data_IF_659248522451
#
_entry.id   IF_659248522451
#
_cell.length_a   1.000
_cell.length_b   1.000
_cell.length_c   1.000
_cell.angle_alpha   90.00
_cell.angle_beta   90.00
_cell.angle_gamma   90.00
#
_symmetry.space_group_name_H-M   'P 1'
#
loop_
_entity.id
_entity.type
_entity.pdbx_description
1 polymer ?
#
# COMPACT_ATOMS: atom_id res chain seq x y z
N UNK A 1 16.25 10.65 30.29
CA UNK A 1 16.67 9.32 29.05
C UNK A 1 16.63 7.92 30.03
N UNK A 2 17.31 7.88 30.86
CA UNK A 2 17.87 6.88 31.79
C UNK A 2 16.81 5.97 32.58
N UNK A 3 16.29 4.77 31.93
CA UNK A 3 15.49 3.91 32.04
C UNK A 3 14.31 3.78 31.53
N UNK A 4 13.95 4.77 30.41
CA UNK A 4 13.55 4.33 29.18
C UNK A 4 13.49 3.19 28.10
N UNK A 5 12.78 2.95 27.46
CA UNK A 5 12.61 0.97 27.22
C UNK A 5 12.27 1.69 25.95
N UNK A 6 13.25 1.35 24.97
CA UNK A 6 13.10 1.92 23.55
C UNK A 6 12.90 0.47 22.56
N UNK A 7 12.04 0.19 21.48
CA UNK A 7 12.03 -0.50 20.94
C UNK A 7 12.58 -0.02 19.07
N UNK A 8 13.04 -0.78 18.64
CA UNK A 8 13.51 -0.18 17.13
C UNK A 8 13.12 -1.59 16.29
N UNK A 9 12.45 -1.21 15.65
CA UNK A 9 11.80 -1.92 14.62
C UNK A 9 12.74 -1.87 13.23
N UNK A 10 13.05 -2.74 12.93
CA UNK A 10 14.53 -2.35 11.39
C UNK A 10 14.43 -3.36 10.49
N UNK A 11 13.59 -2.74 9.11
CA UNK A 11 13.79 -3.27 8.03
C UNK A 11 14.75 -3.25 6.88
N UNK A 12 15.90 -3.84 6.86
CA UNK A 12 16.90 -3.87 5.87
C UNK A 12 17.38 -4.93 5.81
N UNK A 13 17.45 -5.68 4.30
CA UNK A 13 18.08 -6.75 4.31
C UNK A 13 19.20 -6.88 4.45
N UNK A 14 20.45 -6.02 4.54
CA UNK A 14 21.63 -5.68 4.47
C UNK A 14 21.71 -5.25 5.88
N UNK A 15 22.56 -5.32 7.22
CA UNK A 15 23.06 -5.10 8.04
C UNK A 15 24.11 -4.46 8.00
N UNK A 16 25.46 -4.28 6.93
CA UNK A 16 26.47 -3.43 6.68
C UNK A 16 26.04 -2.07 6.11
N UNK A 17 24.37 -2.28 5.65
CA UNK A 17 23.99 -1.08 4.87
C UNK A 17 24.12 0.55 5.65
N UNK A 18 23.48 1.48 4.95
CA UNK A 18 23.57 2.83 5.56
C UNK A 18 22.62 2.83 6.64
N UNK A 19 21.19 1.99 6.74
CA UNK A 19 20.13 1.90 7.30
C UNK A 19 20.69 0.94 8.44
N UNK A 20 21.23 -0.06 8.13
CA UNK A 20 21.93 -0.54 9.58
C UNK A 20 23.37 0.13 10.12
N UNK A 21 24.06 1.31 9.66
CA UNK A 21 24.61 1.92 10.31
C UNK A 21 23.94 2.67 11.27
N UNK A 22 22.70 3.76 10.85
CA UNK A 22 21.69 4.32 11.40
C UNK A 22 21.16 3.12 12.32
N UNK A 23 20.93 2.39 12.44
CA UNK A 23 20.58 1.15 13.56
C UNK A 23 21.49 1.15 14.62
N UNK A 24 22.64 0.96 14.63
CA UNK A 24 23.84 0.64 15.52
C UNK A 24 24.49 2.06 15.72
N UNK A 25 24.58 3.04 15.40
CA UNK A 25 24.71 4.33 15.99
C UNK A 25 23.22 4.91 16.76
N UNK A 26 21.97 4.30 16.47
CA UNK A 26 20.50 4.61 17.49
C UNK A 26 21.00 4.13 18.56
N UNK A 27 21.29 2.69 18.58
CA UNK A 27 21.40 1.15 19.59
C UNK A 27 22.71 2.00 20.58
N UNK A 28 23.32 2.23 20.45
CA UNK A 28 24.83 2.61 20.74
C UNK A 28 24.59 4.22 21.32
N UNK A 29 24.02 5.11 20.61
CA UNK A 29 23.73 6.49 21.47
C UNK A 29 22.75 6.22 22.62
N UNK A 30 21.48 5.22 22.74
CA UNK A 30 20.54 5.43 23.69
C UNK A 30 20.65 4.51 24.36
N UNK A 31 21.84 3.76 24.37
CA UNK A 31 22.08 2.83 25.65
C UNK A 31 23.23 3.73 26.27
N UNK A 32 24.06 4.53 25.64
CA UNK A 32 24.80 5.74 26.46
C UNK A 32 24.24 6.14 27.24
N UNK A 33 22.85 6.64 26.91
CA UNK A 33 22.10 7.34 27.44
C UNK A 33 21.12 6.62 28.56
N UNK A 34 21.31 5.71 28.72
CA UNK A 34 21.08 4.76 29.79
C UNK A 34 19.29 3.99 29.62
N UNK A 35 19.15 3.94 28.51
CA UNK A 35 17.66 3.24 27.43
C UNK A 35 18.30 1.85 27.75
N UNK A 36 17.29 1.13 27.92
CA UNK A 36 16.99 -0.24 27.72
C UNK A 36 16.41 -0.22 26.10
N UNK A 37 17.18 -0.70 25.17
CA UNK A 37 16.59 -0.47 23.64
C UNK A 37 17.02 -2.30 23.24
N UNK A 38 16.13 -2.85 22.98
CA UNK A 38 15.54 -3.91 21.87
C UNK A 38 14.90 -3.85 20.94
N UNK A 39 15.89 -4.53 20.03
CA UNK A 39 15.48 -4.46 18.20
C UNK A 39 15.07 -5.60 17.89
N UNK A 40 13.84 -4.84 17.06
CA UNK A 40 13.14 -5.99 15.81
C UNK A 40 13.54 -6.40 14.61
N UNK A 41 14.73 -6.93 14.61
CA UNK A 41 15.31 -6.71 12.94
C UNK A 41 14.42 -8.12 12.23
N UNK A 42 13.53 -7.45 11.31
CA UNK A 42 12.57 -7.88 10.60
C UNK A 42 12.96 -9.04 9.55
N UNK A 43 14.07 -8.92 9.15
CA UNK A 43 14.82 -9.56 8.15
C UNK A 43 15.36 -10.85 8.69
N UNK A 44 16.05 -10.41 9.75
CA UNK A 44 17.04 -11.27 10.79
C UNK A 44 15.83 -12.26 11.38
N UNK A 45 14.67 -12.06 12.09
CA UNK A 45 13.73 -12.79 12.38
C UNK A 45 12.83 -13.68 11.51
N UNK A 46 13.43 -13.17 9.87
CA UNK A 46 12.56 -13.67 8.64
C UNK A 46 10.92 -13.58 9.12
N UNK A 47 10.66 -12.20 9.74
CA UNK A 47 9.03 -12.31 9.73
C UNK A 47 8.10 -12.27 8.36
N UNK A 48 7.13 -12.96 9.05
CA UNK A 48 6.08 -13.10 7.83
C UNK A 48 5.51 -11.59 7.76
N UNK A 49 5.43 -11.30 6.66
CA UNK A 49 4.61 -9.72 6.51
C UNK A 49 2.77 -9.96 5.84
N UNK A 50 2.29 -11.43 5.34
CA UNK A 50 1.20 -12.06 4.84
C UNK A 50 0.47 -11.87 5.70
N UNK A 51 -0.44 -10.91 6.23
CA UNK A 51 -1.79 -11.16 7.15
C UNK A 51 -2.55 -12.53 6.79
N UNK A 52 -2.64 -13.80 7.60
CA UNK A 52 -3.17 -14.59 6.66
C UNK A 52 -3.75 -15.48 8.08
N UNK A 53 -5.05 -16.94 7.87
CA UNK A 53 -5.00 -17.86 8.98
C UNK A 53 -3.94 -18.09 10.19
N UNK A 54 -2.83 -18.31 9.56
CA UNK A 54 -1.84 -18.33 10.82
C UNK A 54 -1.86 -17.29 12.03
N UNK A 55 -2.28 -16.46 11.76
CA UNK A 55 -2.08 -15.76 12.82
C UNK A 55 -2.95 -16.09 13.87
N UNK A 56 -3.86 -17.06 13.60
CA UNK A 56 -5.11 -17.35 14.71
C UNK A 56 -4.78 -18.90 15.12
N UNK A 57 -4.09 -18.82 16.69
CA UNK A 57 -4.34 -19.98 17.21
C UNK A 57 -5.63 -20.84 17.66
N UNK A 58 -5.67 -22.23 17.38
CA UNK A 58 -7.15 -22.35 17.77
C UNK A 58 -8.42 -22.33 16.39
N UNK A 59 -9.77 -22.03 17.03
CA UNK A 59 -10.64 -22.24 16.17
C UNK A 59 -10.92 -20.44 15.51
N UNK A 60 -11.41 -20.38 14.62
CA UNK A 60 -12.16 -18.94 13.89
C UNK A 60 -13.61 -18.90 14.74
N UNK A 61 -13.84 -17.68 14.84
CA UNK A 61 -14.60 -17.38 15.00
C UNK A 61 -15.95 -17.15 14.00
N UNK A 62 -15.83 -17.03 12.82
CA UNK A 62 -16.61 -17.65 11.51
C UNK A 62 -15.43 -18.41 10.79
N UNK A 63 -15.57 -19.63 10.57
CA UNK A 63 -14.79 -20.69 9.47
C UNK A 63 -15.21 -20.44 8.28
N UNK A 64 -16.55 -20.23 8.02
CA UNK A 64 -17.56 -20.33 6.49
C UNK A 64 -17.05 -19.17 5.65
N UNK A 65 -16.23 -17.93 6.63
CA UNK A 65 -15.98 -16.40 5.76
C UNK A 65 -15.18 -15.59 6.63
N UNK A 66 -13.97 -16.09 6.28
CA UNK A 66 -12.55 -15.72 6.91
C UNK A 66 -12.30 -14.01 6.60
N UNK A 67 -12.68 -13.35 7.82
CA UNK A 67 -12.43 -11.90 7.85
C UNK A 67 -10.92 -11.43 8.43
N UNK A 68 -10.05 -10.81 7.85
CA UNK A 68 -8.54 -11.20 9.02
C UNK A 68 -8.63 -9.61 10.25
N UNK A 69 -9.43 -8.94 10.18
CA UNK A 69 -9.41 -7.43 11.00
C UNK A 69 -10.13 -8.25 12.17
N UNK A 70 -11.68 -8.79 11.60
CA UNK A 70 -12.52 -9.60 12.56
C UNK A 70 -12.04 -10.66 13.58
N UNK A 71 -11.81 -11.66 12.87
CA UNK A 71 -10.48 -13.20 13.39
C UNK A 71 -9.41 -12.80 14.31
N UNK A 72 -8.90 -11.65 13.74
CA UNK A 72 -7.64 -11.08 14.65
C UNK A 72 -7.93 -10.62 15.62
N UNK A 73 -8.89 -9.67 16.14
CA UNK A 73 -9.89 -9.50 16.74
C UNK A 73 -10.35 -10.16 18.12
N UNK A 74 -11.09 -10.99 17.77
CA UNK A 74 -11.75 -12.35 18.31
C UNK A 74 -10.60 -13.03 18.70
N UNK A 75 -9.22 -13.68 18.17
CA UNK A 75 -7.98 -13.88 18.54
C UNK A 75 -7.75 -13.17 19.43
N UNK A 76 -7.14 -11.87 19.40
CA UNK A 76 -6.81 -11.23 20.76
C UNK A 76 -7.45 -11.53 21.89
N UNK A 77 -9.00 -10.86 21.98
CA UNK A 77 -9.23 -11.15 23.24
C UNK A 77 -9.57 -12.60 23.43
N UNK A 78 -9.72 -13.36 23.02
CA UNK A 78 -8.94 -15.26 23.50
C UNK A 78 -7.57 -15.24 24.09
N UNK A 79 -6.81 -14.66 23.45
CA UNK A 79 -5.43 -14.59 23.78
C UNK A 79 -4.71 -15.82 22.45
N UNK A 80 -5.57 -15.74 21.59
CA UNK A 80 -5.53 -16.99 20.83
C UNK A 80 -4.74 -16.29 19.66
N UNK A 81 -3.37 -15.07 19.47
CA UNK A 81 -2.42 -14.95 18.40
C UNK A 81 -1.50 -15.90 18.41
N UNK A 82 -1.05 -15.67 16.75
CA UNK A 82 0.27 -16.49 17.46
C UNK A 82 1.20 -15.86 17.92
N UNK A 83 2.52 -16.69 18.13
CA UNK A 83 3.77 -16.44 18.81
C UNK A 83 4.27 -15.27 18.51
N UNK A 84 4.45 -14.58 17.44
CA UNK A 84 5.49 -13.55 17.12
C UNK A 84 4.34 -12.58 17.15
N UNK A 85 3.35 -12.54 16.83
CA UNK A 85 2.60 -11.40 17.45
C UNK A 85 2.64 -11.24 18.80
N UNK A 86 2.45 -12.16 19.44
CA UNK A 86 2.11 -12.01 20.77
C UNK A 86 3.73 -11.21 21.46
N UNK A 87 4.73 -11.55 21.10
CA UNK A 87 5.78 -11.54 21.17
C UNK A 87 6.46 -10.15 21.21
N UNK A 88 6.15 -9.43 19.75
CA UNK A 88 6.05 -8.28 18.97
C UNK A 88 5.46 -7.08 19.67
N UNK A 89 4.45 -7.76 20.32
CA UNK A 89 3.18 -6.70 20.94
C UNK A 89 3.70 -6.54 22.49
N UNK A 90 4.17 -7.53 22.96
CA UNK A 90 4.85 -7.61 24.65
C UNK A 90 5.79 -6.25 23.93
N UNK A 91 6.85 -6.37 22.90
CA UNK A 91 7.98 -5.50 22.99
C UNK A 91 7.32 -4.10 22.66
N UNK A 92 6.13 -4.10 21.84
CA UNK A 92 5.68 -2.44 22.01
C UNK A 92 5.23 -1.87 23.44
N UNK A 93 4.17 -3.43 24.16
CA UNK A 93 3.53 -2.96 25.38
C UNK A 93 4.49 -1.97 26.31
N UNK A 94 5.83 -2.81 26.26
CA UNK A 94 7.09 -2.62 27.39
C UNK A 94 7.98 -1.37 26.60
N UNK A 95 7.82 -0.92 25.30
CA UNK A 95 8.67 -0.14 24.88
C UNK A 95 7.42 1.55 25.60
N UNK A 96 8.68 2.80 25.96
CA UNK A 96 8.11 4.14 26.23
C UNK A 96 8.25 4.44 24.80
N UNK A 97 9.20 4.02 23.98
CA UNK A 97 9.45 4.99 22.37
C UNK A 97 9.59 3.64 21.26
N UNK A 98 8.89 3.76 20.36
CA UNK A 98 9.01 2.72 19.36
C UNK A 98 9.80 3.80 18.17
N UNK A 99 10.95 3.24 17.51
CA UNK A 99 11.69 3.81 16.79
C UNK A 99 11.78 2.41 15.10
N UNK A 100 11.04 3.29 14.25
CA UNK A 100 11.12 2.44 13.09
C UNK A 100 12.01 3.17 11.73
N UNK A 101 13.04 1.74 11.48
CA UNK A 101 14.33 2.10 10.73
C UNK A 101 14.22 1.50 9.17
N UNK A 102 13.92 2.26 8.40
CA UNK A 102 13.56 1.25 6.91
C UNK A 102 13.98 1.93 5.90
N UNK A 103 14.62 1.68 4.82
CA UNK A 103 14.37 2.39 3.55
C UNK A 103 13.17 2.96 2.70
N UNK A 104 13.27 3.84 1.97
CA UNK A 104 11.48 4.46 1.03
C UNK A 104 11.79 3.36 -0.06
N UNK A 105 10.66 2.59 0.14
CA UNK A 105 10.51 1.91 -0.98
C UNK A 105 9.21 2.74 -1.80
N UNK A 106 9.33 2.99 -2.54
CA UNK A 106 7.65 3.16 -3.55
C UNK A 106 7.14 4.22 -2.89
N UNK A 107 7.75 5.32 -1.99
CA UNK A 107 7.56 6.61 -1.40
C UNK A 107 6.63 5.96 -0.03
N UNK A 108 6.95 4.42 0.15
CA UNK A 108 6.60 3.76 1.79
C UNK A 108 7.51 3.24 2.19
N UNK A 109 6.93 2.52 3.29
CA UNK A 109 7.78 1.70 3.78
C UNK A 109 8.13 0.32 3.27
N UNK A 110 9.03 -0.89 3.02
CA UNK A 110 8.85 -1.61 2.68
C UNK A 110 7.94 -3.01 3.27
N UNK A 111 7.61 -3.49 2.12
CA UNK A 111 6.47 -4.87 2.76
C UNK A 111 6.75 -5.78 4.02
N UNK A 112 8.29 -5.94 4.27
CA UNK A 112 8.28 -6.52 5.63
C UNK A 112 7.66 -5.69 6.73
N UNK A 113 7.98 -4.14 6.75
CA UNK A 113 7.33 -3.54 7.47
C UNK A 113 6.04 -3.50 7.82
N UNK A 114 5.39 -3.19 6.95
CA UNK A 114 4.14 -3.05 6.40
C UNK A 114 3.71 -4.27 7.21
N UNK A 115 4.09 -5.46 6.75
CA UNK A 115 3.30 -6.62 7.40
C UNK A 115 3.25 -6.80 8.77
N UNK A 116 4.67 -6.26 9.40
CA UNK A 116 4.52 -5.56 10.89
C UNK A 116 3.25 -5.32 11.33
N UNK A 117 3.12 -3.77 10.65
CA UNK A 117 1.81 -2.91 10.95
C UNK A 117 0.31 -4.13 10.49
N UNK A 118 0.34 -4.50 9.59
CA UNK A 118 -1.01 -5.12 9.52
C UNK A 118 -1.25 -6.30 10.33
N UNK A 119 0.14 -6.86 10.85
CA UNK A 119 0.05 -8.32 11.94
C UNK A 119 0.09 -7.87 13.26
N UNK A 120 0.91 -7.16 13.75
CA UNK A 120 1.26 -6.65 14.55
C UNK A 120 0.17 -5.87 15.77
N UNK A 121 -0.11 -4.96 15.11
CA UNK A 121 -0.78 -3.61 15.64
C UNK A 121 -2.69 -3.97 15.23
N UNK A 122 -3.37 -5.10 15.53
CA UNK A 122 -5.05 -5.23 15.58
C UNK A 122 -5.43 -4.70 16.41
N UNK A 123 -6.82 -4.77 16.28
CA UNK A 123 -7.97 -4.04 17.16
C UNK A 123 -7.92 -4.69 18.16
N UNK A 124 -8.35 -3.82 19.41
CA UNK A 124 -7.89 -4.42 20.77
C UNK A 124 -6.72 -4.15 21.44
N UNK A 125 -5.45 -4.58 20.79
CA UNK A 125 -4.38 -4.39 20.97
C UNK A 125 -4.01 -2.69 20.88
N UNK A 126 -3.80 -2.00 19.11
CA UNK A 126 -3.36 -1.30 18.83
C UNK A 126 -5.01 0.58 19.10
N UNK A 127 -5.51 0.00 18.23
CA UNK A 127 -6.53 0.48 18.42
C UNK A 127 -7.88 -0.17 18.70
N UNK A 128 -9.31 0.60 19.21
CA UNK A 128 -10.55 0.16 19.29
C UNK A 128 -11.39 1.08 18.25
N UNK A 129 -12.73 0.96 18.06
CA UNK A 129 -13.45 1.66 17.03
C UNK A 129 -13.88 2.91 17.80
N UNK A 130 -13.85 2.41 18.96
CA UNK A 130 -14.29 3.30 19.95
C UNK A 130 -12.78 4.01 20.66
N UNK A 131 -11.64 4.07 20.60
CA UNK A 131 -10.73 4.05 20.78
C UNK A 131 -9.31 4.58 19.87
N UNK A 132 -9.46 5.56 19.17
CA UNK A 132 -8.62 6.22 17.81
C UNK A 132 -7.58 7.52 18.22
N UNK A 133 -6.92 7.64 17.32
CA UNK A 133 -6.15 8.65 17.32
C UNK A 133 -5.70 9.18 18.65
N UNK A 134 -5.50 10.49 18.89
CA UNK A 134 -5.25 10.80 20.40
C UNK A 134 -5.84 10.35 21.84
N UNK A 135 -6.85 9.11 21.66
CA UNK A 135 -7.59 8.61 22.50
C UNK A 135 -7.40 7.10 22.38
N UNK A 136 -6.35 6.58 21.46
CA UNK A 136 -6.21 5.23 20.89
C UNK A 136 -5.01 4.42 22.08
N UNK A 137 -5.42 3.20 22.11
CA UNK A 137 -4.80 2.46 23.19
C UNK A 137 -3.50 2.34 23.36
N UNK A 138 -2.64 3.00 22.53
CA UNK A 138 -1.11 3.66 22.22
C UNK A 138 -1.03 4.84 22.61
N UNK A 139 -1.71 5.75 22.90
CA UNK A 139 -2.20 6.56 23.26
C UNK A 139 -0.57 7.32 23.93
N UNK A 140 -0.09 6.91 24.63
CA UNK A 140 1.10 6.69 25.97
C UNK A 140 2.63 6.72 25.43
N UNK A 141 2.56 6.13 24.52
CA UNK A 141 4.03 6.01 23.45
C UNK A 141 4.24 6.82 22.41
N UNK A 142 5.57 6.77 22.42
CA UNK A 142 6.10 8.21 21.39
C UNK A 142 6.71 6.98 20.38
N UNK A 143 6.66 7.51 19.32
CA UNK A 143 6.91 6.81 17.95
C UNK A 143 8.03 7.93 17.12
N UNK A 144 8.80 7.22 16.19
CA UNK A 144 9.75 8.13 15.38
C UNK A 144 9.66 7.27 14.52
N UNK A 145 10.07 8.18 13.23
CA UNK A 145 10.25 7.13 11.99
C UNK A 145 11.75 8.02 11.38
N UNK A 146 12.43 6.54 11.18
CA UNK A 146 14.03 6.78 10.48
C UNK A 146 14.06 6.15 9.64
N UNK A 147 14.07 7.05 8.59
CA UNK A 147 14.21 6.34 6.64
C UNK A 147 15.21 7.12 6.37
N UNK A 148 15.63 6.22 5.05
CA UNK A 148 16.50 6.85 4.40
C UNK A 148 15.62 6.99 2.61
N UNK A 149 15.99 8.00 2.05
CA UNK A 149 15.40 8.32 1.05
C UNK A 149 16.31 8.18 -0.52
N UNK A 150 16.23 7.71 -1.48
CA UNK A 150 17.10 7.53 -2.75
C UNK A 150 17.41 8.49 -3.86
N UNK A 151 16.72 9.85 -3.31
CA UNK A 151 16.92 11.08 -3.92
C UNK A 151 17.81 12.04 -2.96
N UNK A 152 18.25 12.97 -3.50
CA UNK A 152 18.59 14.24 -2.45
C UNK A 152 17.77 15.02 -1.75
N UNK A 153 17.62 15.91 -0.56
CA UNK A 153 16.98 16.49 0.47
C UNK A 153 16.37 17.57 -0.87
N UNK A 154 16.60 18.53 -1.70
CA UNK A 154 16.26 19.09 -2.89
C UNK A 154 14.99 18.24 -3.73
N UNK A 155 15.07 17.57 -3.65
CA UNK A 155 14.07 16.71 -4.37
C UNK A 155 12.92 15.85 -3.84
N UNK A 156 13.60 16.31 -2.64
CA UNK A 156 12.65 16.26 -1.30
C UNK A 156 11.49 17.58 -0.51
N UNK A 157 12.24 18.83 -0.75
CA UNK A 157 12.29 19.80 -0.23
C UNK A 157 10.99 20.96 -0.64
N UNK A 158 10.79 22.31 -0.47
CA UNK A 158 9.00 22.49 -0.58
C UNK A 158 9.05 23.00 -1.49
N UNK A 159 10.45 23.24 -2.73
CA UNK A 159 10.70 23.81 -4.06
C UNK A 159 11.06 22.56 -4.96
N UNK A 160 11.14 21.03 -4.53
CA UNK A 160 11.37 20.06 -5.44
C UNK A 160 10.20 19.67 -6.06
N UNK A 161 10.62 18.65 -7.03
CA UNK A 161 9.24 18.28 -8.02
C UNK A 161 8.27 17.43 -7.45
N UNK A 162 8.85 16.66 -5.56
CA UNK A 162 8.04 15.43 -4.91
C UNK A 162 7.65 16.62 -3.68
N UNK A 163 7.61 17.61 -3.60
CA UNK A 163 6.64 18.68 -3.30
C UNK A 163 6.08 17.81 -1.88
N UNK A 164 5.34 17.13 -1.87
CA UNK A 164 3.83 16.71 -1.39
C UNK A 164 4.15 15.34 -0.29
N UNK A 165 5.47 14.65 -0.27
CA UNK A 165 5.32 13.36 0.00
C UNK A 165 5.81 13.36 1.65
N UNK A 166 5.82 14.98 2.33
CA UNK A 166 6.66 14.84 3.85
C UNK A 166 5.43 15.87 3.97
N UNK A 167 4.54 16.22 3.93
CA UNK A 167 3.62 17.26 4.46
C UNK A 167 2.66 17.04 5.29
N UNK A 168 2.47 15.37 6.29
CA UNK A 168 2.10 15.37 6.99
C UNK A 168 3.40 15.40 8.51
N UNK A 169 4.24 15.68 7.80
CA UNK A 169 5.21 15.41 8.82
C UNK A 169 5.81 16.53 8.99
N UNK A 170 5.89 17.81 8.47
CA UNK A 170 6.11 19.01 8.67
C UNK A 170 5.45 20.01 9.67
N UNK A 171 5.80 20.60 10.75
CA UNK A 171 4.68 21.11 11.43
C UNK A 171 4.27 22.77 10.39
N UNK A 172 3.31 22.80 11.01
CA UNK A 172 2.62 24.37 9.77
C UNK A 172 3.47 25.45 10.39
N UNK A 173 4.10 26.21 9.62
CA UNK A 173 4.30 27.10 9.78
C UNK A 173 3.33 28.37 8.87
N UNK A 174 2.48 28.70 10.46
CA UNK A 174 2.14 29.96 9.89
C UNK A 174 1.81 30.75 8.25
N UNK A 175 1.02 30.88 7.39
CA UNK A 175 1.42 31.25 6.39
C UNK A 175 0.23 32.57 7.03
N UNK A 176 0.63 33.55 6.58
CA UNK A 176 0.34 35.35 6.81
C UNK A 176 -0.47 35.58 5.49
N UNK A 177 -1.66 36.28 5.47
CA UNK A 177 -2.63 36.32 4.61
C UNK A 177 -2.18 36.91 3.09
N UNK A 178 -2.37 36.89 2.26
CA UNK A 178 -2.71 37.29 0.93
C UNK A 178 -4.00 36.87 0.28
N UNK A 179 -5.11 38.33 0.45
CA UNK A 179 -6.54 37.30 -0.58
C UNK A 179 -6.02 37.81 -2.06
N UNK A 180 -6.87 37.13 -2.97
CA UNK A 180 -7.13 38.08 -4.47
C UNK A 180 -8.83 38.01 -4.36
N UNK A 181 -9.28 39.73 -4.75
CA UNK A 181 -10.51 39.42 -5.17
C UNK A 181 -11.22 38.57 -6.25
N UNK A 182 -12.53 38.57 -6.17
CA UNK A 182 -13.35 37.91 -7.46
C UNK A 182 -13.63 38.23 -8.34
N UNK A 183 -13.22 37.40 -9.47
CA UNK A 183 -14.38 38.00 -10.91
C UNK A 183 -14.87 36.67 -11.09
N UNK A 184 -16.18 36.73 -11.65
CA UNK A 184 -16.85 35.70 -12.62
C UNK A 184 -16.18 34.86 -13.55
N UNK A 185 -16.92 33.92 -13.92
CA UNK A 185 -17.26 33.48 -15.14
C UNK A 185 -18.42 32.47 -14.71
N UNK A 186 -19.50 32.40 -15.74
CA UNK A 186 -20.45 31.68 -16.25
C UNK A 186 -20.39 30.12 -16.51
N UNK A 187 -21.21 29.27 -16.22
CA UNK A 187 -21.31 27.39 -16.92
C UNK A 187 -21.80 27.82 -17.82
N UNK A 188 -21.84 26.74 -18.77
CA UNK A 188 -22.81 26.34 -20.02
C UNK A 188 -23.10 24.84 -19.69
N UNK A 189 -24.20 24.77 -19.12
CA UNK A 189 -25.18 23.54 -18.92
C UNK A 189 -25.28 23.10 -20.74
N UNK A 190 -24.71 21.61 -20.15
CA UNK A 190 -24.80 21.06 -22.02
C UNK A 190 -25.75 19.57 -21.24
N UNK A 191 -27.02 19.56 -22.70
CA UNK A 191 -27.85 18.40 -21.98
C UNK A 191 -27.17 17.02 -23.02
N UNK A 192 -27.80 15.96 -22.09
CA UNK A 192 -27.60 14.70 -22.36
C UNK A 192 -29.11 13.88 -22.98
N UNK A 193 -28.60 13.56 -24.50
CA UNK A 193 -29.71 12.56 -25.40
C UNK A 193 -29.84 11.43 -24.81
N UNK A 194 -30.53 10.56 -24.20
CA UNK A 194 -30.48 9.40 -24.30
C UNK A 194 -30.34 8.71 -25.31
N UNK A 195 -29.61 7.37 -25.48
CA UNK A 195 -29.54 6.59 -26.57
C UNK A 195 -28.44 5.11 -25.89
N UNK A 196 -29.05 3.98 -25.77
CA UNK A 196 -28.78 3.28 -25.12
C UNK A 196 -27.94 2.43 -26.13
N UNK A 197 -26.85 2.94 -26.96
CA UNK A 197 -25.82 2.48 -27.76
C UNK A 197 -25.02 1.38 -27.16
N UNK A 198 -25.54 0.02 -27.49
CA UNK A 198 -23.93 -1.04 -27.45
C UNK A 198 -23.44 -1.26 -28.21
N UNK A 199 -22.38 -0.35 -28.11
CA UNK A 199 -21.41 -0.38 -28.89
C UNK A 199 -20.36 -1.46 -28.56
N UNK A 200 -20.03 -2.50 -29.43
CA UNK A 200 -19.01 -3.83 -29.25
C UNK A 200 -17.53 -2.85 -29.21
N UNK A 201 -16.52 -2.88 -28.02
CA UNK A 201 -15.48 -2.83 -27.85
C UNK A 201 -14.54 -3.10 -28.73
N UNK A 202 -13.20 -2.46 -29.57
CA UNK A 202 -12.76 -3.52 -30.39
C UNK A 202 -12.21 -4.90 -29.65
N UNK A 203 -12.36 -5.72 -29.88
CA UNK A 203 -12.02 -7.07 -29.54
C UNK A 203 -10.48 -7.24 -28.82
N UNK A 204 -9.75 -7.46 -28.12
CA UNK A 204 -8.50 -7.70 -27.86
C UNK A 204 -7.87 -6.89 -26.58
N UNK A 205 -8.87 -6.24 -25.81
CA UNK A 205 -7.88 -5.63 -24.44
C UNK A 205 -8.04 -6.51 -23.46
N UNK A 206 -6.27 -6.51 -23.01
CA UNK A 206 -5.87 -7.30 -21.82
C UNK A 206 -5.90 -6.35 -20.66
N UNK A 207 -6.16 -7.21 -19.53
CA UNK A 207 -6.88 -6.77 -18.08
C UNK A 207 -5.70 -7.67 -17.42
N UNK A 208 -5.09 -6.90 -16.16
CA UNK A 208 -4.30 -7.88 -15.16
C UNK A 208 -5.03 -7.47 -14.19
N UNK A 209 -6.10 -8.06 -13.54
CA UNK A 209 -6.08 -7.78 -12.13
C UNK A 209 -4.92 -8.44 -10.75
N UNK A 210 -4.77 -7.81 -10.31
CA UNK A 210 -3.84 -8.15 -9.14
C UNK A 210 -5.03 -8.03 -7.99
N UNK A 211 -5.31 -9.06 -7.43
CA UNK A 211 -5.75 -9.55 -6.04
C UNK A 211 -5.39 -9.59 -4.90
N UNK A 212 -5.52 -9.07 -3.71
CA UNK A 212 -5.10 -9.20 -2.86
C UNK A 212 -6.06 -9.31 -1.18
N UNK A 213 -6.71 -10.51 -1.42
CA UNK A 213 -7.55 -11.25 -0.37
C UNK A 213 -7.29 -12.90 0.04
N UNK A 214 -7.25 -13.05 1.33
CA UNK A 214 -7.39 -14.20 2.00
C UNK A 214 -8.60 -15.16 1.56
N UNK A 215 -9.69 -14.51 1.73
CA UNK A 215 -11.21 -15.06 1.40
C UNK A 215 -11.53 -15.05 0.04
N UNK A 216 -12.22 -15.94 -0.94
CA UNK A 216 -12.28 -16.10 -2.31
C UNK A 216 -14.22 -15.92 -1.70
N UNK A 217 -14.54 -15.90 -0.52
CA UNK A 217 -15.84 -15.42 -0.56
C UNK A 217 -16.52 -14.06 0.01
N UNK A 218 -15.49 -13.27 -0.06
CA UNK A 218 -15.08 -12.04 1.22
C UNK A 218 -15.93 -11.18 -0.31
N UNK A 219 -16.33 -9.59 -0.01
CA UNK A 219 -16.81 -8.87 -0.28
C UNK A 219 -15.65 -8.72 -1.53
N UNK A 220 -14.53 -8.71 -1.23
CA UNK A 220 -13.34 -8.40 -2.19
C UNK A 220 -13.36 -9.53 -3.68
N UNK A 221 -13.65 -10.36 -2.99
CA UNK A 221 -13.71 -11.85 -4.12
C UNK A 221 -15.08 -11.55 -5.37
N UNK A 222 -16.33 -11.17 -4.30
CA UNK A 222 -17.04 -10.86 -4.98
C UNK A 222 -17.17 -9.46 -6.22
N UNK A 223 -16.45 -8.39 -5.79
CA UNK A 223 -15.67 -7.52 -6.93
C UNK A 223 -14.99 -8.09 -7.73
N UNK A 224 -13.89 -9.03 -7.38
CA UNK A 224 -12.83 -9.80 -8.40
C UNK A 224 -14.07 -10.24 -9.53
N UNK A 225 -14.34 -10.97 -8.73
CA UNK A 225 -15.75 -12.12 -9.41
C UNK A 225 -16.73 -11.46 -10.91
N UNK A 226 -17.74 -10.29 -10.59
CA UNK A 226 -17.59 -9.35 -11.11
C UNK A 226 -17.24 -8.45 -12.20
N UNK A 227 -15.70 -7.77 -11.89
CA UNK A 227 -14.76 -7.56 -13.17
C UNK A 227 -14.46 -8.52 -14.17
N UNK A 228 -13.59 -9.98 -13.60
CA UNK A 228 -13.64 -10.57 -14.25
C UNK A 228 -14.68 -11.28 -15.79
N UNK A 229 -15.97 -11.62 -14.97
CA UNK A 229 -17.01 -11.70 -15.76
C UNK A 229 -17.68 -10.64 -16.50
N UNK A 230 -17.58 -8.95 -16.36
CA UNK A 230 -17.59 -8.42 -16.91
C UNK A 230 -17.10 -7.64 -18.02
N UNK A 231 -15.36 -7.89 -17.81
CA UNK A 231 -14.58 -7.35 -18.99
C UNK A 231 -14.40 -8.34 -19.86
N UNK A 232 -14.73 -10.08 -18.92
CA UNK A 232 -14.74 -11.16 -20.17
C UNK A 232 -15.75 -11.03 -21.06
N UNK A 233 -17.28 -10.61 -20.32
CA UNK A 233 -18.54 -10.43 -21.83
C UNK A 233 -17.95 -9.36 -22.35
N UNK A 234 -17.20 -7.95 -22.27
CA UNK A 234 -16.78 -7.53 -22.82
C UNK A 234 -16.34 -7.84 -24.19
N UNK A 235 -15.37 -8.89 -24.39
CA UNK A 235 -14.30 -9.45 -24.92
C UNK A 235 -12.83 -9.12 -24.63
N UNK A 236 -13.02 -8.60 -23.41
CA UNK A 236 -11.03 -8.37 -22.92
C UNK A 236 -11.17 -9.86 -22.75
N UNK A 237 -9.54 -10.13 -22.89
CA UNK A 237 -8.50 -10.87 -22.27
C UNK A 237 -8.33 -10.65 -20.54
N UNK A 238 -8.51 -11.44 -19.65
CA UNK A 238 -8.44 -10.83 -18.18
C UNK A 238 -7.31 -11.77 -17.80
N UNK A 239 -6.41 -11.46 -16.90
CA UNK A 239 -5.39 -12.12 -16.24
C UNK A 239 -5.63 -12.20 -14.73
N UNK A 240 -5.70 -13.03 -13.88
CA UNK A 240 -5.67 -13.14 -12.38
C UNK A 240 -4.94 -12.96 -11.88
N UNK A 241 -3.72 -12.25 -10.91
CA UNK A 241 -2.85 -12.74 -10.12
C UNK A 241 -3.16 -12.22 -8.33
N UNK A 242 -3.24 -13.72 -8.02
CA UNK A 242 -4.26 -13.79 -6.67
C UNK A 242 -2.93 -14.37 -5.61
N UNK A 243 -2.67 -12.92 -5.42
CA UNK A 243 -1.56 -13.31 -4.77
C UNK A 243 -1.77 -14.09 -3.02
N UNK A 244 -2.59 -14.51 -2.69
CA UNK A 244 -2.77 -15.59 -1.81
C UNK A 244 -2.58 -16.94 -1.80
N UNK A 245 -3.50 -16.96 -2.87
CA UNK A 245 -3.53 -18.36 -3.49
C UNK A 245 -2.04 -18.97 -4.39
N UNK A 246 -1.46 -17.49 -4.67
CA UNK A 246 0.08 -17.66 -5.44
C UNK A 246 0.92 -18.09 -4.26
N UNK A 247 0.72 -17.49 -2.81
CA UNK A 247 1.41 -17.83 -1.87
C UNK A 247 2.70 -16.59 -2.08
N UNK A 248 2.46 -15.73 -3.00
CA UNK A 248 3.62 -14.82 -3.34
C UNK A 248 4.30 -14.35 -2.34
N UNK A 249 5.61 -14.20 -2.42
CA UNK A 249 6.92 -13.84 -1.44
C UNK A 249 6.87 -12.30 -1.54
N UNK A 250 6.23 -11.71 -0.32
CA UNK A 250 6.51 -9.97 -0.47
C UNK A 250 7.62 -9.43 -0.04
N UNK A 251 8.66 -9.94 0.53
CA UNK A 251 9.92 -9.68 1.10
C UNK A 251 10.95 -9.37 -0.38
N UNK A 252 11.24 -8.47 0.02
CA UNK A 252 12.65 -8.04 -1.17
C UNK A 252 13.60 -8.35 -0.26
N UNK A 253 14.28 -9.53 -1.40
CA UNK A 253 15.34 -10.09 -0.90
C UNK A 253 16.48 -10.24 -1.96
N UNK A 254 17.73 -11.11 -1.79
CA UNK A 254 18.58 -11.21 -2.49
C UNK A 254 18.29 -12.62 -3.36
N UNK A 255 16.92 -13.53 -3.05
CA UNK A 255 16.47 -14.83 -3.49
C UNK A 255 15.92 -14.21 -4.88
N UNK A 256 15.72 -12.85 -5.28
CA UNK A 256 15.23 -12.41 -6.58
C UNK A 256 15.94 -12.03 -7.39
N UNK A 257 17.36 -12.32 -7.46
CA UNK A 257 17.99 -12.51 -8.48
C UNK A 257 18.83 -14.22 -8.04
N UNK A 258 18.74 -14.51 -9.52
CA UNK A 258 19.35 -15.82 -9.94
C UNK A 258 20.74 -15.46 -10.20
N UNK A 259 21.36 -16.46 -9.78
CA UNK A 259 22.86 -16.38 -10.39
C UNK A 259 24.01 -15.67 -9.38
N UNK A 260 24.60 -14.81 -10.07
CA UNK A 260 25.82 -13.92 -9.30
C UNK A 260 25.14 -12.11 -9.25
N UNK A 261 25.19 -12.14 -7.65
CA UNK A 261 25.38 -10.07 -7.68
C UNK A 261 26.15 -9.96 -7.91
N UNK A 262 25.56 -8.52 -8.32
CA UNK A 262 26.68 -7.04 -9.20
C UNK A 262 27.57 -6.92 -8.37
N UNK A 263 27.26 -6.96 -6.97
CA UNK A 263 28.39 -6.45 -5.61
C UNK A 263 27.92 -7.31 -4.66
N UNK A 264 28.66 -8.26 -4.15
CA UNK A 264 28.46 -8.94 -3.50
C UNK A 264 28.49 -8.48 -1.89
N UNK A 265 30.10 -8.07 -1.89
CA UNK A 265 30.20 -7.28 -0.86
C UNK A 265 29.28 -6.30 0.07
N UNK A 266 28.80 -5.58 -0.70
CA UNK A 266 27.46 -4.07 -0.10
C UNK A 266 26.19 -4.43 -0.85
N UNK A 267 25.28 -5.38 -0.85
CA UNK A 267 23.81 -5.87 -1.07
C UNK A 267 22.82 -4.33 -1.38
N UNK A 268 22.76 -3.93 -2.45
CA UNK A 268 21.54 -2.94 -2.10
C UNK A 268 20.40 -3.43 -3.71
N UNK A 269 19.39 -3.32 -2.67
CA UNK A 269 18.38 -4.37 -3.34
C UNK A 269 18.07 -4.37 -4.70
N UNK A 270 17.82 -2.07 -4.88
CA UNK A 270 17.78 -1.62 -5.99
C UNK A 270 18.56 -1.48 -7.56
N UNK A 271 20.05 -1.67 -6.66
CA UNK A 271 21.23 -1.46 -8.07
C UNK A 271 21.02 -3.45 -8.52
N UNK A 272 21.14 -4.31 -7.34
CA UNK A 272 21.49 -5.29 -7.60
C UNK A 272 19.96 -6.05 -8.66
N UNK A 273 18.83 -5.90 -8.38
CA UNK A 273 17.49 -5.96 -9.37
C UNK A 273 17.56 -5.20 -10.56
N UNK A 274 18.00 -3.84 -10.58
CA UNK A 274 18.61 -3.03 -11.82
C UNK A 274 19.49 -4.30 -12.84
N UNK A 275 20.44 -4.46 -12.40
CA UNK A 275 21.56 -5.60 -12.85
C UNK A 275 21.28 -6.71 -13.43
N UNK A 276 20.55 -7.24 -12.98
CA UNK A 276 19.60 -8.52 -12.63
C UNK A 276 18.71 -8.49 -14.16
N UNK A 277 17.99 -7.86 -14.22
CA UNK A 277 16.67 -7.41 -14.58
C UNK A 277 17.47 -6.98 -16.73
N UNK A 278 18.57 -6.44 -16.51
CA UNK A 278 19.56 -5.99 -18.02
C UNK A 278 19.78 -7.51 -17.75
N UNK A 279 20.28 -8.34 -17.10
CA UNK A 279 20.78 -9.44 -17.67
C UNK A 279 19.87 -10.81 -17.64
N UNK A 280 18.58 -10.36 -17.08
CA UNK A 280 17.45 -11.43 -17.87
C UNK A 280 17.49 -12.37 -16.32
N UNK A 281 18.26 -12.03 -15.30
CA UNK A 281 18.31 -12.72 -14.12
C UNK A 281 17.88 -12.68 -12.85
N UNK A 282 16.35 -11.58 -13.30
CA UNK A 282 15.54 -12.52 -11.84
C UNK A 282 14.84 -13.24 -11.82
N UNK A 283 14.47 -13.56 -10.47
CA UNK A 283 13.84 -14.76 -10.04
C UNK A 283 12.44 -15.10 -10.75
N UNK A 284 12.35 -16.49 -11.01
CA UNK A 284 11.00 -16.58 -12.19
C UNK A 284 9.73 -15.78 -12.12
N UNK A 285 9.58 -15.89 -10.68
CA UNK A 285 7.81 -15.09 -9.94
C UNK A 285 8.02 -13.77 -10.52
N UNK A 286 8.84 -12.97 -10.41
CA UNK A 286 8.96 -11.39 -10.81
C UNK A 286 8.86 -11.42 -12.36
N UNK A 287 9.70 -12.82 -13.35
CA UNK A 287 9.44 -12.75 -14.80
C UNK A 287 8.07 -12.57 -15.39
N UNK A 288 7.41 -13.43 -14.64
CA UNK A 288 6.11 -14.07 -14.91
C UNK A 288 5.16 -12.83 -14.43
N UNK A 289 5.14 -12.07 -13.82
CA UNK A 289 4.72 -11.08 -13.09
C UNK A 289 4.79 -9.92 -13.82
N UNK A 290 5.75 -9.59 -14.11
CA UNK A 290 6.62 -8.52 -15.16
C UNK A 290 5.69 -8.70 -16.53
N UNK A 291 5.93 -10.25 -17.19
CA UNK A 291 4.85 -10.32 -18.26
C UNK A 291 3.70 -9.70 -18.55
N UNK A 292 2.88 -10.51 -17.16
CA UNK A 292 1.66 -10.47 -17.47
C UNK A 292 1.45 -8.19 -17.39
N UNK A 293 2.12 -8.01 -17.03
CA UNK A 293 1.80 -6.66 -16.56
C UNK A 293 2.59 -5.37 -18.03
N UNK A 294 3.63 -6.59 -18.59
CA UNK A 294 3.83 -5.84 -20.12
C UNK A 294 2.75 -5.88 -21.44
N UNK A 295 1.77 -7.57 -21.08
CA UNK A 295 1.17 -7.56 -21.57
C UNK A 295 -0.53 -6.57 -21.83
N UNK A 296 -0.72 -6.21 -19.89
CA UNK A 296 -1.62 -5.74 -20.23
C UNK A 296 -2.12 -4.04 -20.52
N UNK A 297 -3.28 -4.09 -20.99
CA UNK A 297 -3.42 -2.47 -20.79
C UNK A 297 -3.99 -1.83 -20.01
N UNK A 298 -4.92 -2.60 -18.92
CA UNK A 298 -5.38 -1.88 -17.56
C UNK A 298 -4.54 -2.95 -16.71
N UNK A 299 -3.82 -1.86 -15.70
CA UNK A 299 -3.78 -2.97 -14.13
C UNK A 299 -5.32 -2.44 -13.46
N UNK A 300 -6.05 -3.88 -12.81
CA UNK A 300 -6.73 -3.21 -11.56
C UNK A 300 -6.02 -3.92 -10.15
N UNK A 301 -6.10 -3.17 -9.36
CA UNK A 301 -5.78 -3.69 -7.92
C UNK A 301 -6.71 -3.59 -7.09
N UNK A 302 -7.37 -4.75 -6.43
CA UNK A 302 -8.58 -5.08 -6.03
C UNK A 302 -7.84 -5.85 -4.43
N UNK A 303 -8.51 -5.36 -3.33
CA UNK A 303 -7.70 -5.53 -1.81
C UNK A 303 -8.70 -4.41 -1.07
N UNK A 304 -8.87 -4.83 0.21
CA UNK A 304 -8.70 -4.36 1.51
C UNK A 304 -7.88 -3.20 1.94
N UNK A 305 -8.17 -2.41 2.17
CA UNK A 305 -7.36 -0.90 2.95
C UNK A 305 -7.23 -1.06 4.16
N UNK A 306 -5.67 -1.43 4.34
CA UNK A 306 -5.12 -2.29 5.64
C UNK A 306 -4.07 -1.30 5.91
N UNK A 307 -3.99 -0.51 7.38
CA UNK A 307 -3.69 0.50 7.93
C UNK A 307 -3.61 2.17 6.89
N UNK A 308 -4.49 2.45 6.11
CA UNK A 308 -4.43 3.57 5.25
C UNK A 308 -3.40 3.37 3.97
N UNK A 309 -3.67 1.97 3.62
CA UNK A 309 -2.79 1.40 2.69
C UNK A 309 -3.06 0.12 1.92
N UNK A 310 -2.28 0.04 0.77
CA UNK A 310 -2.56 -1.68 0.61
C UNK A 310 -2.34 -2.78 1.51
N UNK A 311 -2.62 -4.35 1.47
CA UNK A 311 -1.93 -5.04 2.37
C UNK A 311 -0.55 -5.29 1.88
N UNK A 312 0.15 -6.06 2.88
CA UNK A 312 1.73 -5.88 2.55
C UNK A 312 2.38 -7.05 1.75
N UNK A 313 0.74 -8.16 1.22
CA UNK A 313 1.80 -8.49 0.08
C UNK A 313 1.17 -8.09 -1.10
N UNK A 314 0.30 -7.14 -1.47
CA UNK A 314 0.16 -6.22 -2.40
C UNK A 314 1.69 -5.05 -2.54
N UNK A 315 1.71 -4.53 -1.51
CA UNK A 315 2.88 -3.99 -1.67
C UNK A 315 4.05 -4.53 -1.91
N UNK A 316 4.25 -5.81 -1.64
CA UNK A 316 5.55 -6.55 -2.38
C UNK A 316 5.38 -6.77 -3.38
N UNK A 317 4.29 -7.26 -3.61
CA UNK A 317 4.31 -7.27 -5.01
C UNK A 317 4.74 -6.21 -6.04
N UNK A 318 4.35 -4.68 -5.48
CA UNK A 318 5.10 -4.12 -6.13
C UNK A 318 6.47 -3.43 -5.85
N UNK A 319 6.81 -3.66 -4.72
CA UNK A 319 8.14 -3.47 -4.11
C UNK A 319 9.26 -4.36 -5.46
N UNK A 320 9.04 -6.00 -5.48
CA UNK A 320 9.73 -6.66 -5.71
C UNK A 320 9.11 -6.81 -7.77
N UNK A 321 7.91 -6.48 -8.43
CA UNK A 321 7.69 -6.84 -9.69
C UNK A 321 7.86 -5.17 -10.50
N UNK A 322 7.94 -4.27 -9.86
CA UNK A 322 8.38 -3.04 -10.48
C UNK A 322 9.66 -2.50 -10.60
N UNK A 323 10.93 -3.10 -10.95
CA UNK A 323 11.90 -2.85 -10.77
C UNK A 323 12.47 -2.14 -11.77
N UNK A 324 13.48 -1.05 -11.54
CA UNK A 324 14.32 -0.20 -12.34
C UNK A 324 14.79 -0.70 -13.55
N UNK A 325 14.13 -0.08 -15.04
CA UNK A 325 14.83 -0.94 -16.00
C UNK A 325 13.53 -1.40 -16.75
N UNK A 326 12.23 -1.95 -15.63
CA UNK A 326 11.00 -2.53 -16.08
C UNK A 326 10.16 -1.13 -16.25
N UNK A 327 9.67 -1.32 -15.13
CA UNK A 327 8.56 0.12 -14.70
C UNK A 327 8.69 1.55 -14.49
N UNK A 328 10.26 1.91 -14.16
CA UNK A 328 10.97 3.36 -14.62
C UNK A 328 11.86 2.93 -14.75
N UNK A 329 12.75 4.23 -15.11
CA UNK A 329 14.47 3.93 -15.40
C UNK A 329 14.59 5.88 -14.34
N UNK A 330 15.51 5.88 -14.12
CA UNK A 330 15.75 7.45 -13.32
C UNK A 330 15.73 8.69 -14.46
N UNK A 331 16.01 8.25 -15.43
CA UNK A 331 15.98 9.32 -16.14
C UNK A 331 14.39 9.05 -17.00
N UNK A 332 13.74 8.52 -17.16
CA UNK A 332 12.32 7.99 -17.18
C UNK A 332 11.32 8.12 -16.18
N UNK A 333 10.52 8.92 -15.51
CA UNK A 333 9.44 9.20 -14.26
C UNK A 333 8.41 9.90 -14.87
N UNK A 334 7.41 9.55 -14.08
CA UNK A 334 5.95 9.92 -14.24
C UNK A 334 5.67 10.00 -15.61
N UNK A 335 5.12 10.97 -16.60
CA UNK A 335 4.35 11.25 -17.59
C UNK A 335 5.42 10.31 -18.56
N UNK A 336 7.08 10.18 -18.83
CA UNK A 336 7.65 9.74 -19.83
C UNK A 336 8.46 8.34 -19.00
N UNK A 337 7.49 7.85 -17.75
CA UNK A 337 8.05 6.32 -16.86
C UNK A 337 7.86 5.00 -18.12
N UNK A 338 8.28 4.15 -18.11
CA UNK A 338 7.89 3.24 -19.29
C UNK A 338 7.05 2.07 -18.91
N UNK A 339 5.94 2.36 -18.16
CA UNK A 339 4.61 1.56 -18.44
C UNK A 339 3.66 3.26 -19.12
N UNK A 340 4.14 4.18 -19.94
CA UNK A 340 3.21 5.27 -19.87
C UNK A 340 2.06 5.05 -21.08
N UNK A 341 1.76 3.77 -21.60
CA UNK A 341 0.57 2.86 -22.46
C UNK A 341 -0.30 2.34 -21.44
N UNK A 342 -0.35 2.58 -20.41
CA UNK A 342 -1.10 1.65 -19.51
C UNK A 342 -1.92 2.53 -18.27
N UNK A 343 -3.29 1.64 -18.58
CA UNK A 343 -4.39 2.50 -17.68
C UNK A 343 -4.14 1.86 -16.10
N UNK A 344 -4.33 2.05 -15.00
CA UNK A 344 -4.11 2.05 -13.54
C UNK A 344 -5.86 2.29 -12.85
N UNK A 345 -6.50 1.27 -12.31
CA UNK A 345 -7.44 1.39 -11.34
C UNK A 345 -7.42 0.82 -10.06
N UNK A 346 -7.24 1.42 -8.99
CA UNK A 346 -7.60 0.89 -7.62
C UNK A 346 -8.90 0.45 -7.31
N UNK A 347 -9.42 -0.99 -7.39
CA UNK A 347 -10.88 -0.96 -6.41
C UNK A 347 -10.68 -1.46 -4.88
N UNK A 348 -11.00 -0.52 -4.06
CA UNK A 348 -10.81 -1.12 -2.34
C UNK A 348 -11.65 -1.51 -1.93
N UNK A 349 -11.97 -2.06 -0.58
CA UNK A 349 -12.88 -1.72 0.59
C UNK A 349 -12.19 -1.26 1.66
N UNK A 350 -13.25 -0.55 2.63
CA UNK A 350 -12.29 0.40 3.31
C UNK A 350 -13.31 -0.71 4.98
N UNK A 351 -12.65 -0.55 6.14
CA UNK A 351 -13.18 -0.51 6.85
C UNK A 351 -14.45 0.25 7.82
N UNK A 352 -14.16 1.22 7.44
CA UNK A 352 -14.79 2.61 8.34
C UNK A 352 -15.94 3.30 6.90
N UNK A 353 -16.59 4.26 7.63
CA UNK A 353 -17.45 4.82 6.76
C UNK A 353 -16.96 5.93 5.93
N UNK A 354 -17.67 6.39 4.55
CA UNK A 354 -16.92 7.43 4.04
C UNK A 354 -16.68 8.70 4.54
N UNK A 355 -17.89 9.16 5.43
CA UNK A 355 -17.63 10.64 6.28
C UNK A 355 -16.43 10.23 7.07
N UNK A 356 -15.99 9.10 7.72
CA UNK A 356 -14.38 9.40 8.35
C UNK A 356 -13.14 9.59 7.16
N UNK A 357 -13.09 9.45 6.05
CA UNK A 357 -12.48 10.19 5.13
C UNK A 357 -12.93 11.47 3.97
N UNK A 358 -13.67 11.99 4.68
CA UNK A 358 -13.90 13.61 4.36
C UNK A 358 -12.82 14.32 4.66
N UNK A 359 -12.92 15.41 4.05
CA UNK A 359 -11.88 16.27 4.37
C UNK A 359 -11.63 16.48 5.07
N UNK A 360 -12.84 17.12 6.14
CA UNK A 360 -13.03 17.52 7.88
C UNK A 360 -13.47 16.19 8.79
N UNK A 361 -13.14 14.68 8.30
CA UNK A 361 -13.33 13.66 8.38
C UNK A 361 -12.04 13.17 9.54
N UNK A 362 -12.14 12.50 10.93
CA UNK A 362 -11.17 12.17 11.68
C UNK A 362 -10.26 11.32 10.90
N UNK A 363 -10.60 10.88 10.16
CA UNK A 363 -9.41 10.02 9.42
C UNK A 363 -8.79 10.94 7.73
N UNK A 364 -9.32 12.46 7.91
CA UNK A 364 -8.59 13.09 7.06
C UNK A 364 -9.65 12.77 5.60
N UNK A 365 -9.08 13.72 4.34
CA UNK A 365 -9.67 13.02 2.94
C UNK A 365 -8.67 11.89 2.60
N UNK A 366 -9.83 10.89 1.44
CA UNK A 366 -9.53 9.95 0.76
C UNK A 366 -8.41 9.86 -0.11
N UNK A 367 -8.01 10.99 -0.34
CA UNK A 367 -6.99 11.32 -1.30
C UNK A 367 -5.99 11.49 -0.87
N UNK A 368 -5.67 11.92 0.37
CA UNK A 368 -4.43 11.67 1.39
C UNK A 368 -3.83 10.21 1.07
N UNK A 369 -4.49 9.33 1.36
CA UNK A 369 -4.32 7.85 1.42
C UNK A 369 -4.02 7.57 0.37
N UNK A 370 -4.57 8.25 -0.94
CA UNK A 370 -4.48 7.86 -2.30
C UNK A 370 -2.81 7.95 -2.89
N UNK A 371 -2.48 9.58 -2.62
CA UNK A 371 -1.21 9.97 -3.43
C UNK A 371 0.04 8.92 -3.35
N UNK A 372 0.24 8.29 -1.86
CA UNK A 372 1.56 7.40 -2.31
C UNK A 372 1.42 5.85 -3.28
N UNK A 373 0.28 5.85 -3.07
CA UNK A 373 -0.50 4.61 -3.89
C UNK A 373 -0.43 5.10 -5.92
N UNK A 374 -1.47 6.01 -5.82
CA UNK A 374 -1.94 6.57 -7.52
C UNK A 374 -0.50 7.32 -8.28
N UNK A 375 0.24 8.09 -7.04
CA UNK A 375 0.99 8.94 -7.64
C UNK A 375 2.65 8.30 -7.39
N UNK A 376 2.96 8.14 -6.00
CA UNK A 376 4.19 7.47 -6.06
C UNK A 376 4.34 6.34 -6.46
N UNK A 377 3.62 5.50 -6.94
CA UNK A 377 3.65 4.24 -8.06
C UNK A 377 3.45 3.97 -9.15
N UNK A 378 2.53 4.23 -9.27
CA UNK A 378 2.14 3.93 -11.10
C UNK A 378 2.08 5.12 -12.05
N UNK A 379 2.28 6.74 -11.33
CA UNK A 379 1.84 8.06 -12.38
C UNK A 379 3.39 7.65 -12.55
N UNK A 380 4.45 7.55 -11.21
CA UNK A 380 5.72 7.06 -11.35
C UNK A 380 6.17 6.58 -11.96
N UNK A 381 5.67 5.34 -12.76
CA UNK A 381 6.02 4.38 -13.63
C UNK A 381 5.75 5.01 -14.87
N UNK A 382 4.63 5.96 -15.17
CA UNK A 382 4.01 6.18 -16.13
C UNK A 382 2.53 5.15 -16.71
N UNK A 383 2.07 5.10 -15.63
CA UNK A 383 0.62 4.64 -15.87
C UNK A 383 -0.46 6.02 -15.40
N UNK A 384 -1.17 6.16 -16.38
CA UNK A 384 -2.25 6.66 -16.57
C UNK A 384 -3.12 6.16 -15.03
N UNK A 385 -3.52 6.99 -14.19
CA UNK A 385 -4.62 6.77 -13.41
C UNK A 385 -5.81 6.94 -13.15
N UNK A 386 -6.82 5.76 -13.34
CA UNK A 386 -8.08 6.33 -13.62
C UNK A 386 -8.64 6.60 -11.81
N UNK A 387 -9.94 7.02 -11.79
CA UNK A 387 -10.23 7.61 -10.23
C UNK A 387 -10.60 6.22 -9.45
N UNK A 388 -10.51 6.00 -8.45
CA UNK A 388 -10.76 5.01 -7.20
C UNK A 388 -11.94 4.43 -7.12
N UNK A 389 -12.06 2.88 -7.32
CA UNK A 389 -13.79 2.19 -7.06
C UNK A 389 -13.12 1.98 -5.32
N UNK A 390 -14.16 3.28 -5.08
CA UNK A 390 -14.10 2.80 -3.01
C UNK A 390 -15.61 2.10 -2.92
N UNK A 391 -15.88 0.89 -1.81
CA UNK A 391 -16.51 0.57 -1.24
C UNK A 391 -16.51 0.81 0.07
N UNK A 392 -16.98 1.72 0.68
CA UNK A 392 -16.90 2.38 2.11
C UNK A 392 -17.32 1.00 2.80
N UNK A 393 -16.76 0.31 4.14
CA UNK A 393 -17.40 -0.39 5.27
C UNK A 393 -18.57 -1.21 4.54
N UNK A 394 -18.43 -1.85 3.60
CA UNK A 394 -19.36 -3.17 3.29
C UNK A 394 -19.69 -4.34 4.70
N UNK A 395 -19.05 -4.32 5.67
CA UNK A 395 -19.40 -5.01 6.87
C UNK A 395 -20.09 -4.42 7.87
N UNK A 396 -20.57 -3.24 7.53
CA UNK A 396 -21.18 -2.41 8.53
C UNK A 396 -22.68 -1.64 7.54
N UNK A 397 -22.97 -2.40 6.33
CA UNK A 397 -24.25 -1.70 5.96
C UNK A 397 -24.73 -2.94 5.77
N UNK A 398 -25.81 -2.67 5.34
CA UNK A 398 -27.13 -3.65 5.00
C UNK A 398 -26.80 -4.75 3.38
N UNK A 399 -27.23 -5.90 3.57
CA UNK A 399 -27.27 -6.31 2.17
C UNK A 399 -27.59 -5.89 1.53
N UNK A 400 -28.87 -4.97 1.23
CA UNK A 400 -29.45 -4.30 0.16
C UNK A 400 -28.10 -3.02 -0.66
N UNK A 401 -27.58 -2.47 0.36
CA UNK A 401 -26.59 -1.11 0.20
C UNK A 401 -25.21 -2.12 -0.35
N UNK A 402 -24.73 -3.47 -0.33
CA UNK A 402 -23.48 -3.87 0.02
C UNK A 402 -24.11 -4.85 -1.97
N UNK A 403 -25.58 -4.65 -2.00
CA UNK A 403 -25.70 -5.26 -3.71
C UNK A 403 -25.71 -3.76 -4.33
N UNK A 404 -26.22 -2.71 -4.17
CA UNK A 404 -25.81 -1.47 -4.32
C UNK A 404 -24.41 -1.25 -5.33
N UNK A 405 -23.69 -1.52 -4.42
CA UNK A 405 -21.90 -1.35 -4.41
C UNK A 405 -21.66 -1.80 -5.24
N UNK A 406 -22.31 -3.82 -5.68
CA UNK A 406 -21.83 -4.10 -6.43
C UNK A 406 -22.30 -4.11 -7.65
N UNK A 407 -23.33 -3.55 -7.55
CA UNK A 407 -24.30 -2.92 -8.74
C UNK A 407 -23.58 -1.71 -9.48
N UNK A 408 -23.23 -0.84 -8.88
CA UNK A 408 -21.92 0.33 -9.29
C UNK A 408 -20.55 -0.18 -9.89
N UNK A 409 -20.35 -0.95 -9.54
CA UNK A 409 -18.80 -1.68 -9.77
C UNK A 409 -19.38 -2.52 -10.99
N UNK A 410 -20.68 -3.12 -11.59
CA UNK A 410 -21.02 -3.76 -12.77
C UNK A 410 -20.86 -2.61 -13.49
N UNK A 411 -21.54 -1.43 -13.00
CA UNK A 411 -22.40 -0.51 -14.10
C UNK A 411 -20.79 0.11 -14.35
N UNK A 412 -20.09 0.69 -13.53
CA UNK A 412 -18.60 1.33 -13.85
C UNK A 412 -18.03 0.48 -15.31
N UNK A 413 -17.70 -0.46 -14.97
CA UNK A 413 -17.09 -1.85 -15.50
C UNK A 413 -17.58 -1.55 -17.40
N UNK A 414 -18.48 -1.33 -17.78
CA UNK A 414 -19.43 -1.22 -18.64
C UNK A 414 -18.95 -0.25 -19.76
N UNK A 415 -18.83 0.92 -18.80
CA UNK A 415 -18.08 2.44 -19.67
C UNK A 415 -16.52 2.54 -18.92
N UNK A 416 -15.81 1.75 -18.64
CA UNK A 416 -14.88 2.27 -18.41
C UNK A 416 -13.61 2.34 -19.15
N UNK A 417 -13.80 2.09 -20.34
CA UNK A 417 -12.62 1.95 -21.29
C UNK A 417 -13.00 3.68 -22.16
N UNK A 418 -13.91 4.44 -21.53
CA UNK A 418 -14.09 5.86 -22.17
C UNK A 418 -14.05 7.11 -20.82
N UNK A 419 -13.87 6.23 -20.12
CA UNK A 419 -13.20 7.08 -18.73
C UNK A 419 -11.89 8.07 -18.73
N UNK A 420 -11.80 9.39 -18.50
CA UNK A 420 -10.89 10.30 -18.54
C UNK A 420 -10.01 9.71 -17.45
N UNK A 421 -8.64 9.33 -17.21
CA UNK A 421 -7.50 9.41 -16.38
C UNK A 421 -7.46 10.81 -15.46
N UNK A 422 -7.69 10.96 -13.97
CA UNK A 422 -6.90 11.86 -12.86
C UNK A 422 -5.80 12.44 -13.11
N UNK A 423 -6.19 13.54 -13.26
CA UNK A 423 -4.64 14.48 -13.35
C UNK A 423 -4.13 14.32 -11.78
N UNK A 424 -3.29 13.36 -12.06
CA UNK A 424 -2.04 12.74 -10.61
C UNK A 424 -0.94 13.98 -10.27
N UNK A 425 -1.82 15.22 -10.26
CA UNK A 425 -1.28 16.38 -9.59
C UNK A 425 -1.66 16.87 -8.09
N UNK A 426 -0.87 17.34 -7.23
CA UNK A 426 -1.21 17.85 -6.36
C UNK A 426 -2.68 18.30 -6.15
N UNK A 427 -2.86 19.23 -6.80
CA UNK A 427 -4.06 19.77 -6.98
C UNK A 427 -5.40 18.69 -6.81
N UNK A 428 -5.27 18.02 -7.22
CA UNK A 428 -6.50 17.24 -7.39
C UNK A 428 -6.20 16.27 -5.60
N UNK A 429 -5.19 15.80 -4.89
CA UNK A 429 -5.44 15.06 -4.02
C UNK A 429 -5.42 15.52 -3.34
N UNK A 430 -5.14 17.34 -2.90
CA UNK A 430 -4.77 18.18 -1.57
C UNK A 430 -5.32 19.60 -1.82
N UNK A 431 -6.09 19.59 -2.44
CA UNK A 431 -6.98 21.09 -2.71
C UNK A 431 -8.67 20.06 -2.99
#
# INVERSE_FOLDING_TARGET
MAGKKVLIVYAHQEPKSFNGSLLKIAVEELTKQGCSVTVSDLYAMQFEPRATRNDIVGHLHNSEAFNYGVETWEAYKRGCLSKDLVEEQKKVREADLLIFQFPLFWFNMPAILKGWMDRVLVQGFAYDLSKVYDNGLLQEKLSLFSFTTGGSKENYAIRGDIRYLLWPMQTPQKEQGVSPNSTNCSAPASRIPNGLLVFFLPPGKKVLIVYAHQEPKSFNGSLLKIAVEELTKQGCSVTVSDLYAMQFEPRATRNDIVGHLHNSEAFNYGVETWEAYKRGCLSKDLVEEQKKVREADLLIFQFPLFWFNMPAILKGWMDRVLVQGFAYDLSKVYDDGLLQDKLSLFSFTTGVSQEIYAKEGIGGDIRYVLWPMQHGIMHFCGVKVLEPHICYAPENVSEEKRKEMLAAWTQRLKTLWKEEPINCSPEWYFK
#
